data_IF_637874457849
#
_entry.id   IF_637874457849
#
_cell.length_a   1.000
_cell.length_b   1.000
_cell.length_c   1.000
_cell.angle_alpha   90.00
_cell.angle_beta   90.00
_cell.angle_gamma   90.00
#
_symmetry.space_group_name_H-M   'P 1'
#
loop_
_entity.id
_entity.type
_entity.pdbx_description
1 polymer ?
#
# COMPACT_ATOMS: atom_id res chain seq x y z
N UNK A 1 13.68 -19.85 -40.61
CA UNK A 1 12.39 -20.54 -39.47
C UNK A 1 13.83 -20.94 -38.41
N UNK A 2 13.14 -19.91 -37.63
CA UNK A 2 13.99 -19.92 -36.43
C UNK A 2 13.77 -21.23 -35.68
N UNK A 3 14.72 -22.13 -35.00
CA UNK A 3 14.39 -23.57 -34.67
C UNK A 3 13.14 -22.57 -33.56
N UNK A 4 12.10 -24.12 -32.81
CA UNK A 4 11.37 -24.18 -31.43
C UNK A 4 12.44 -23.86 -30.67
N UNK A 5 11.92 -22.54 -29.62
CA UNK A 5 13.04 -22.79 -28.68
C UNK A 5 12.43 -23.39 -27.63
N UNK A 6 13.45 -24.71 -26.86
CA UNK A 6 13.34 -25.69 -26.22
C UNK A 6 12.39 -25.26 -24.76
N UNK A 7 10.84 -25.19 -24.85
CA UNK A 7 10.25 -24.91 -23.70
C UNK A 7 10.60 -25.46 -22.68
N UNK A 8 11.03 -26.98 -22.30
CA UNK A 8 11.48 -27.71 -21.05
C UNK A 8 12.47 -27.14 -20.66
N UNK A 9 13.82 -26.63 -21.36
CA UNK A 9 15.33 -25.47 -21.08
C UNK A 9 14.51 -24.11 -20.38
N UNK A 10 14.21 -23.29 -20.94
CA UNK A 10 13.00 -22.12 -20.65
C UNK A 10 12.35 -22.90 -19.34
N UNK A 11 11.37 -23.66 -19.21
CA UNK A 11 11.00 -24.17 -17.73
C UNK A 11 11.74 -24.36 -16.56
N UNK A 12 13.15 -24.99 -16.88
CA UNK A 12 14.19 -25.50 -15.93
C UNK A 12 14.77 -24.30 -15.60
N UNK A 13 15.41 -23.20 -16.45
CA UNK A 13 15.94 -22.02 -16.22
C UNK A 13 14.88 -21.20 -15.14
N UNK A 14 13.38 -20.78 -15.25
CA UNK A 14 12.91 -19.99 -14.95
C UNK A 14 12.40 -20.95 -13.70
N UNK A 15 12.46 -22.00 -13.43
CA UNK A 15 12.84 -23.05 -11.52
C UNK A 15 13.84 -22.64 -10.60
N UNK A 16 14.87 -22.83 -11.86
CA UNK A 16 16.17 -22.64 -11.09
C UNK A 16 16.07 -21.10 -10.50
N UNK A 17 15.91 -20.12 -11.35
CA UNK A 17 15.78 -18.93 -10.99
C UNK A 17 15.00 -18.41 -9.59
N UNK A 18 13.71 -19.33 -9.79
CA UNK A 18 12.69 -18.48 -9.01
C UNK A 18 13.50 -19.26 -7.60
N UNK A 19 13.99 -20.30 -7.18
CA UNK A 19 14.41 -20.91 -6.56
C UNK A 19 15.99 -20.58 -5.98
N UNK A 20 16.31 -19.98 -6.80
CA UNK A 20 17.49 -19.34 -5.82
C UNK A 20 16.81 -18.20 -5.13
N UNK A 21 15.49 -17.24 -5.82
CA UNK A 21 15.05 -16.09 -5.44
C UNK A 21 14.63 -16.90 -3.84
N UNK A 22 14.04 -17.55 -3.79
CA UNK A 22 13.21 -18.07 -2.77
C UNK A 22 14.10 -18.49 -1.35
N UNK A 23 15.48 -19.26 -1.70
CA UNK A 23 16.20 -19.35 -1.02
C UNK A 23 17.31 -18.46 -0.09
N UNK A 24 17.36 -16.99 -1.44
CA UNK A 24 17.65 -16.10 -0.53
C UNK A 24 16.84 -15.18 0.30
N UNK A 25 15.62 -14.98 0.19
CA UNK A 25 14.06 -14.41 0.96
C UNK A 25 14.29 -15.29 2.31
N UNK A 26 14.09 -16.52 1.65
CA UNK A 26 14.09 -17.25 3.21
C UNK A 26 15.31 -16.89 4.31
N UNK A 27 16.57 -17.25 3.59
CA UNK A 27 18.00 -16.44 4.57
C UNK A 27 17.97 -15.27 5.26
N UNK A 28 17.35 -14.41 4.42
CA UNK A 28 16.80 -13.21 5.08
C UNK A 28 15.97 -13.09 5.87
N UNK A 29 14.82 -13.68 5.41
CA UNK A 29 13.98 -13.82 6.63
C UNK A 29 13.87 -14.76 7.75
N UNK A 30 15.22 -15.36 7.76
CA UNK A 30 15.59 -16.22 9.04
C UNK A 30 16.45 -15.34 9.18
N UNK A 31 17.64 -14.61 9.46
CA UNK A 31 18.40 -13.81 9.64
C UNK A 31 17.66 -12.72 10.82
N UNK A 32 16.27 -12.59 10.07
CA UNK A 32 16.11 -11.20 10.90
C UNK A 32 14.78 -12.18 12.04
N UNK A 33 15.11 -13.53 12.29
CA UNK A 33 14.03 -13.81 13.39
C UNK A 33 12.51 -13.89 12.45
N UNK A 34 12.10 -14.30 11.47
CA UNK A 34 11.24 -13.68 10.91
C UNK A 34 10.67 -15.75 9.90
N UNK A 35 9.46 -16.34 10.64
CA UNK A 35 9.24 -17.21 9.64
C UNK A 35 8.83 -17.17 8.92
N UNK A 36 8.98 -17.65 7.25
CA UNK A 36 8.73 -17.78 6.09
C UNK A 36 8.46 -18.63 5.38
N UNK A 37 7.75 -18.75 4.65
CA UNK A 37 7.44 -20.41 3.02
C UNK A 37 7.82 -19.32 2.20
N UNK A 38 8.03 -19.76 1.39
CA UNK A 38 8.01 -19.68 -0.08
C UNK A 38 7.56 -20.16 -1.21
N UNK A 39 6.26 -19.79 -1.83
CA UNK A 39 5.83 -20.46 -2.69
C UNK A 39 6.20 -19.78 -4.49
N UNK A 40 6.53 -21.04 -5.20
CA UNK A 40 6.59 -20.64 -6.72
C UNK A 40 5.34 -20.77 -7.42
N UNK A 41 4.73 -20.45 -7.96
CA UNK A 41 3.54 -20.14 -8.80
C UNK A 41 3.82 -20.77 -10.38
N UNK A 42 3.18 -20.69 -11.13
CA UNK A 42 3.25 -20.50 -12.47
C UNK A 42 1.38 -19.74 -12.95
N UNK A 43 2.02 -19.43 -13.96
CA UNK A 43 0.84 -18.66 -14.86
C UNK A 43 0.67 -16.95 -14.69
N UNK A 44 -0.20 -15.89 -14.99
CA UNK A 44 -0.17 -14.98 -14.41
C UNK A 44 0.26 -14.42 -13.13
N UNK A 45 1.32 -13.77 -12.93
CA UNK A 45 1.78 -13.13 -11.77
C UNK A 45 0.70 -12.09 -10.92
N UNK A 46 -0.24 -11.54 -11.90
CA UNK A 46 -1.57 -10.69 -10.81
C UNK A 46 -2.33 -11.64 -10.03
N UNK A 47 -3.08 -12.60 -10.76
CA UNK A 47 -3.83 -13.82 -10.82
C UNK A 47 -3.20 -14.45 -9.40
N UNK A 48 -2.26 -15.14 -9.79
CA UNK A 48 -1.87 -15.97 -8.46
C UNK A 48 -1.59 -15.49 -6.97
N UNK A 49 -1.10 -13.95 -7.42
CA UNK A 49 -1.23 -13.13 -6.09
C UNK A 49 -2.11 -12.67 -5.32
N UNK A 50 -3.41 -12.46 -6.51
CA UNK A 50 -4.36 -12.50 -5.82
C UNK A 50 -5.01 -13.72 -5.42
N UNK A 51 -4.90 -14.15 -6.09
CA UNK A 51 -5.39 -15.74 -5.24
C UNK A 51 -4.96 -16.31 -3.82
N UNK A 52 -3.22 -15.83 -3.78
CA UNK A 52 -2.70 -16.12 -2.42
C UNK A 52 -3.31 -15.52 -1.42
N UNK A 53 -3.24 -13.57 -2.01
CA UNK A 53 -3.77 -13.05 -0.97
C UNK A 53 -4.79 -13.04 -0.33
N UNK A 54 -5.95 -13.65 -1.35
CA UNK A 54 -7.49 -14.55 -0.27
C UNK A 54 -7.13 -15.16 1.25
N UNK A 55 -5.88 -15.67 1.49
CA UNK A 55 -5.62 -16.20 2.54
C UNK A 55 -5.29 -15.21 3.54
N UNK A 56 -4.43 -14.41 3.47
CA UNK A 56 -3.68 -13.70 4.23
C UNK A 56 -4.59 -12.36 4.71
N UNK A 57 -3.94 -11.79 5.85
CA UNK A 57 -4.78 -10.44 6.59
C UNK A 57 -4.20 -9.51 5.48
N UNK A 58 -3.02 -9.27 5.10
CA UNK A 58 -2.27 -8.10 4.35
C UNK A 58 -1.49 -8.66 3.37
N UNK A 59 -1.30 -7.97 2.49
CA UNK A 59 -0.40 -7.96 1.44
C UNK A 59 0.43 -6.77 0.76
N UNK A 60 1.89 -6.98 0.98
CA UNK A 60 2.86 -6.38 0.69
C UNK A 60 3.21 -7.11 -0.68
N UNK A 61 3.53 -5.55 -1.67
CA UNK A 61 3.80 -5.50 -2.67
C UNK A 61 4.36 -4.37 -3.08
N UNK A 62 5.56 -4.71 -3.77
CA UNK A 62 6.54 -3.59 -4.51
C UNK A 62 6.07 -2.42 -5.44
N UNK A 63 5.85 -0.99 -5.62
CA UNK A 63 5.60 -0.41 -6.16
C UNK A 63 6.23 -0.52 -7.76
N UNK A 64 7.27 -0.22 -7.69
CA UNK A 64 8.11 -0.78 -8.99
C UNK A 64 8.11 -1.77 -9.60
N UNK A 65 8.08 -1.80 -10.43
CA UNK A 65 8.54 -3.23 -11.36
C UNK A 65 10.03 -3.25 -11.86
N UNK A 66 10.61 -4.35 -12.19
CA UNK A 66 12.24 -4.32 -12.73
C UNK A 66 12.17 -4.11 -13.97
N UNK A 67 12.99 -3.13 -14.71
CA UNK A 67 14.16 -2.92 -14.36
C UNK A 67 14.25 -1.54 -14.65
N UNK A 68 15.32 -0.64 -13.91
CA UNK A 68 15.83 0.31 -13.73
C UNK A 68 16.08 1.81 -14.40
N UNK A 69 15.32 1.24 -15.91
CA UNK A 69 15.25 2.23 -16.72
C UNK A 69 13.94 2.74 -16.61
N UNK A 70 12.35 2.75 -16.08
CA UNK A 70 11.16 3.37 -16.02
C UNK A 70 11.44 4.41 -15.11
N UNK A 71 10.73 5.90 -15.66
CA UNK A 71 10.72 7.00 -14.85
C UNK A 71 9.94 6.80 -13.76
N UNK A 72 10.17 6.73 -12.38
CA UNK A 72 9.47 6.54 -10.86
C UNK A 72 8.16 7.56 -10.83
N UNK A 73 7.05 7.38 -12.03
CA UNK A 73 5.86 7.95 -12.17
C UNK A 73 5.14 6.63 -12.39
N UNK A 74 5.53 5.57 -12.73
CA UNK A 74 4.84 4.76 -13.04
C UNK A 74 4.76 3.53 -12.11
N UNK A 75 3.64 2.78 -12.02
CA UNK A 75 3.12 1.91 -11.17
C UNK A 75 3.19 0.65 -11.55
N UNK A 76 4.16 -0.29 -11.40
CA UNK A 76 4.27 -1.91 -11.90
C UNK A 76 2.97 -2.69 -12.35
N UNK A 77 2.69 -2.76 -13.87
CA UNK A 77 1.66 -3.17 -14.37
C UNK A 77 1.23 -4.63 -13.08
N UNK A 78 1.97 -5.13 -13.05
CA UNK A 78 1.27 -6.33 -12.08
C UNK A 78 0.69 -5.74 -10.70
N UNK A 79 1.21 -4.84 -9.90
CA UNK A 79 0.94 -4.05 -8.85
C UNK A 79 -0.75 -3.49 -8.90
N UNK A 80 -0.53 -2.57 -10.32
CA UNK A 80 -1.62 -1.70 -10.21
C UNK A 80 -2.67 -3.14 -10.73
N UNK A 81 -2.48 -3.79 -11.62
CA UNK A 81 -3.42 -5.05 -11.53
C UNK A 81 -3.93 -5.70 -10.30
N UNK A 82 -3.08 -5.98 -9.40
CA UNK A 82 -3.51 -6.59 -8.13
C UNK A 82 -4.53 -5.71 -7.11
N UNK A 83 -4.06 -4.58 -7.37
CA UNK A 83 -4.77 -3.70 -6.42
C UNK A 83 -6.01 -3.36 -6.87
N UNK A 84 -6.05 -3.44 -8.19
CA UNK A 84 -7.91 -3.28 -8.77
C UNK A 84 -8.65 -4.59 -8.28
N UNK A 85 -8.12 -5.88 -8.76
CA UNK A 85 -8.38 -7.12 -8.40
C UNK A 85 -8.68 -7.39 -6.52
N UNK A 86 -7.98 -6.90 -5.78
CA UNK A 86 -7.57 -7.08 -4.32
C UNK A 86 -8.83 -6.43 -3.74
N UNK A 87 -9.63 -7.14 -2.98
CA UNK A 87 -10.76 -6.42 -1.74
C UNK A 87 -10.24 -6.20 -0.24
N UNK A 88 -8.65 -6.55 -0.15
CA UNK A 88 -8.10 -6.57 1.00
C UNK A 88 -7.26 -5.85 1.17
N UNK A 89 -6.97 -5.37 2.50
CA UNK A 89 -5.55 -4.66 2.76
C UNK A 89 -4.24 -4.74 1.51
N UNK A 90 -3.59 -3.62 0.97
CA UNK A 90 -2.78 -3.49 0.14
C UNK A 90 -1.82 -2.81 0.63
N UNK A 91 -0.12 -2.72 0.96
CA UNK A 91 0.66 -2.25 1.07
C UNK A 91 1.63 -2.33 0.24
N UNK A 92 1.84 -0.79 -0.38
CA UNK A 92 2.39 -1.02 -1.70
C UNK A 92 3.28 -0.39 -1.34
N UNK A 93 4.74 -0.70 -1.65
CA UNK A 93 6.26 -0.20 -0.92
C UNK A 93 7.20 0.38 -2.56
N UNK A 94 7.56 1.49 -1.99
CA UNK A 94 8.72 2.03 -3.20
C UNK A 94 9.69 1.52 -2.83
N UNK A 95 10.57 1.50 -3.52
CA UNK A 95 11.73 0.90 -4.09
C UNK A 95 12.73 1.93 -2.70
N UNK A 96 13.68 1.14 -1.51
CA UNK A 96 14.16 1.70 -0.57
C UNK A 96 13.47 2.83 0.84
N UNK A 97 12.47 2.53 0.34
CA UNK A 97 11.12 2.69 1.55
C UNK A 97 11.57 2.26 2.59
N UNK A 98 11.49 3.30 3.86
CA UNK A 98 11.53 2.54 5.42
C UNK A 98 9.40 2.98 5.91
N UNK A 99 9.36 1.78 7.06
CA UNK A 99 8.49 2.18 7.92
C UNK A 99 8.26 2.69 9.05
N UNK A 100 9.67 3.67 9.42
CA UNK A 100 10.06 4.02 10.43
C UNK A 100 9.26 5.56 10.60
N UNK A 101 9.19 5.43 11.58
CA UNK A 101 7.84 7.55 10.99
C UNK A 101 6.61 7.48 11.66
N UNK A 102 5.66 8.86 11.33
CA UNK A 102 4.35 8.74 11.92
C UNK A 102 3.51 7.91 10.54
N UNK A 103 2.46 7.60 10.96
CA UNK A 103 1.66 6.52 10.28
C UNK A 103 0.47 8.52 9.68
N UNK A 104 0.71 8.38 8.53
CA UNK A 104 -0.31 9.27 7.90
C UNK A 104 -1.76 9.01 7.82
N UNK A 105 -2.50 9.40 8.52
CA UNK A 105 -3.67 8.75 8.07
C UNK A 105 -4.95 9.64 6.90
N UNK A 106 -5.46 9.69 5.86
CA UNK A 106 -6.15 10.35 5.28
C UNK A 106 -7.60 9.49 5.41
N UNK A 107 -8.15 10.53 6.16
CA UNK A 107 -9.72 10.69 5.90
C UNK A 107 -10.46 11.20 5.85
N UNK A 108 -11.42 10.89 5.14
CA UNK A 108 -12.57 11.88 4.52
C UNK A 108 -14.06 11.28 4.86
N UNK A 109 -14.11 10.17 6.01
CA UNK A 109 -15.73 9.96 6.35
C UNK A 109 -15.90 8.81 5.64
N UNK A 110 -15.16 8.48 4.27
CA UNK A 110 -15.96 7.48 3.61
C UNK A 110 -15.80 6.17 4.46
N UNK A 111 -16.74 4.90 4.36
CA UNK A 111 -16.12 3.68 4.48
C UNK A 111 -14.78 3.34 4.27
N UNK A 112 -14.06 3.35 3.42
CA UNK A 112 -12.98 3.21 2.98
C UNK A 112 -11.73 3.63 4.28
N UNK A 113 -12.41 4.84 4.34
CA UNK A 113 -11.36 5.83 5.10
C UNK A 113 -11.65 5.28 6.78
N UNK A 114 -12.77 4.67 6.78
CA UNK A 114 -12.65 3.95 8.76
C UNK A 114 -12.16 2.99 8.88
N UNK A 115 -12.28 1.92 7.35
CA UNK A 115 -11.46 1.11 7.31
C UNK A 115 -10.37 1.27 7.75
N UNK A 116 -9.58 2.26 7.07
CA UNK A 116 -8.07 2.66 7.26
C UNK A 116 -7.75 3.29 8.60
N UNK A 117 -9.07 3.79 8.72
CA UNK A 117 -8.32 4.38 10.55
C UNK A 117 -7.98 2.97 11.70
N UNK A 118 -9.59 2.19 11.47
CA UNK A 118 -8.72 0.57 12.33
C UNK A 118 -7.23 0.02 11.56
N UNK A 119 -7.11 0.17 10.50
CA UNK A 119 -5.71 -0.33 10.00
C UNK A 119 -4.59 0.56 10.96
N UNK A 120 -4.63 1.53 10.48
CA UNK A 120 -3.89 2.77 11.00
C UNK A 120 -3.80 2.32 12.87
N UNK A 121 -4.72 2.03 13.56
CA UNK A 121 -4.93 1.97 14.96
C UNK A 121 -3.73 0.56 15.36
N UNK A 122 -3.72 -0.53 14.36
CA UNK A 122 -2.88 -1.77 14.66
C UNK A 122 -2.00 -1.50 14.32
N UNK A 123 -1.75 -1.03 12.91
CA UNK A 123 -0.26 -0.85 12.86
C UNK A 123 0.40 0.57 13.83
N UNK A 124 0.03 1.42 14.14
CA UNK A 124 0.39 2.44 15.00
C UNK A 124 0.34 1.87 16.33
N UNK A 125 -0.48 0.71 17.09
CA UNK A 125 0.02 -0.06 18.30
C UNK A 125 0.83 -0.92 18.42
N UNK A 126 1.18 -1.63 17.09
CA UNK A 126 2.05 -2.75 16.48
C UNK A 126 3.70 -2.13 16.45
N UNK A 127 3.64 -0.89 15.72
CA UNK A 127 5.16 -0.35 15.37
C UNK A 127 5.84 0.66 16.61
N UNK A 128 4.47 1.06 17.42
CA UNK A 128 4.86 2.65 18.37
C UNK A 128 4.51 4.03 17.54
N UNK A 129 4.28 3.95 16.45
CA UNK A 129 4.32 4.91 15.49
C UNK A 129 3.28 5.94 15.98
N UNK A 130 3.39 7.53 16.10
CA UNK A 130 2.22 7.83 16.06
C UNK A 130 1.23 8.00 14.67
N UNK A 131 0.22 8.40 15.08
CA UNK A 131 -0.98 8.89 13.67
C UNK A 131 -1.21 10.33 13.50
N UNK A 132 -0.61 10.45 12.57
CA UNK A 132 -1.09 12.24 11.75
C UNK A 132 -2.16 11.97 10.62
N UNK A 133 -3.43 12.70 11.37
CA UNK A 133 -4.76 12.30 10.67
C UNK A 133 -4.56 13.70 9.47
N UNK A 134 -4.56 13.82 8.26
CA UNK A 134 -4.91 14.32 7.53
C UNK A 134 -6.59 14.76 6.93
N UNK A 135 -7.07 15.47 6.88
CA UNK A 135 -8.32 15.82 6.51
C UNK A 135 -8.55 16.88 4.73
N UNK A 136 -8.78 17.08 4.12
CA UNK A 136 -9.10 17.89 2.94
C UNK A 136 -10.29 18.31 2.60
N UNK A 137 -10.74 19.38 2.81
CA UNK A 137 -12.31 19.99 3.07
C UNK A 137 -12.38 21.24 2.49
N UNK A 138 -12.83 21.43 1.29
CA UNK A 138 -13.06 23.29 1.16
C UNK A 138 -14.47 23.50 2.41
N UNK A 139 -14.79 23.30 3.21
CA UNK A 139 -15.89 23.27 4.16
C UNK A 139 -15.49 23.48 5.67
N UNK A 140 -15.23 24.29 6.55
CA UNK A 140 -14.54 23.90 7.76
C UNK A 140 -15.12 23.34 8.72
N UNK A 141 -16.71 23.58 8.59
CA UNK A 141 -17.31 23.13 9.36
C UNK A 141 -17.34 21.07 9.36
N UNK A 142 -17.62 20.73 8.01
CA UNK A 142 -17.36 19.86 7.80
C UNK A 142 -16.13 19.10 7.69
N UNK A 143 -14.64 19.62 8.39
CA UNK A 143 -13.48 19.29 8.24
C UNK A 143 -13.61 18.87 10.09
N UNK A 144 -13.84 20.19 10.80
CA UNK A 144 -14.49 19.73 11.82
C UNK A 144 -14.78 18.48 12.01
N UNK A 145 -16.24 18.20 11.41
CA UNK A 145 -16.68 17.34 12.17
C UNK A 145 -16.29 15.78 12.01
N UNK A 146 -15.30 15.95 10.39
CA UNK A 146 -14.44 14.37 10.44
C UNK A 146 -13.22 14.56 11.77
N UNK A 147 -13.26 15.56 11.71
CA UNK A 147 -11.74 15.44 13.11
C UNK A 147 -12.61 14.98 14.46
N UNK A 148 -14.25 15.13 14.37
CA UNK A 148 -14.74 14.86 15.72
C UNK A 148 -15.03 13.01 15.72
N UNK A 149 -15.67 12.82 14.26
CA UNK A 149 -15.72 11.30 14.19
C UNK A 149 -14.14 10.60 13.97
N UNK A 150 -13.51 10.88 13.38
CA UNK A 150 -11.93 10.36 12.81
C UNK A 150 -11.20 10.05 14.79
N UNK A 151 -11.61 11.29 16.00
CA UNK A 151 -10.89 11.08 17.40
C UNK A 151 -11.50 9.62 17.93
N UNK A 152 -13.11 9.94 17.40
CA UNK A 152 -13.83 8.96 18.21
C UNK A 152 -13.46 7.14 17.53
N UNK A 153 -12.93 7.38 16.37
CA UNK A 153 -12.56 6.36 16.12
C UNK A 153 -10.78 5.59 16.68
N UNK A 154 -10.21 7.03 16.78
CA UNK A 154 -9.01 6.12 17.13
C UNK A 154 -8.90 6.39 19.13
N UNK A 155 -10.02 6.15 19.78
CA UNK A 155 -9.53 6.14 21.40
C UNK A 155 -8.71 4.61 21.65
N UNK A 156 -8.38 4.03 20.38
CA UNK A 156 -7.84 2.62 21.50
C UNK A 156 -6.26 3.34 20.77
N UNK A 157 -5.94 4.00 20.26
CA UNK A 157 -4.25 4.22 19.92
C UNK A 157 -3.34 4.89 21.28
N UNK A 158 -2.31 4.27 20.91
CA UNK A 158 -1.68 4.79 22.91
C UNK A 158 -0.96 5.59 22.59
N UNK A 159 -0.20 5.40 20.95
CA UNK A 159 0.49 6.63 20.66
C UNK A 159 -0.36 8.37 20.37
N UNK A 160 1.06 9.11 20.24
CA UNK A 160 0.13 10.19 19.93
C UNK A 160 -0.60 10.75 18.92
N UNK A 161 -1.21 11.56 18.63
CA UNK A 161 -2.04 11.43 17.59
C UNK A 161 -2.51 13.00 16.94
N UNK A 162 -2.09 13.66 15.93
CA UNK A 162 -2.01 15.07 15.44
C UNK A 162 -2.84 15.27 14.17
N UNK A 163 -3.41 16.30 13.74
CA UNK A 163 -4.38 16.62 13.14
C UNK A 163 -4.19 17.82 12.35
N UNK A 164 -3.71 17.49 10.65
CA UNK A 164 -4.00 18.85 9.74
C UNK A 164 -4.85 18.72 8.92
N UNK A 165 -4.98 20.13 7.97
CA UNK A 165 -5.98 20.15 6.94
C UNK A 165 -5.92 20.93 6.01
N UNK A 166 -6.42 20.61 4.78
CA UNK A 166 -6.43 21.78 3.75
C UNK A 166 -7.91 21.73 3.39
N UNK A 167 -7.58 23.15 2.64
CA UNK A 167 -8.86 23.36 1.79
C UNK A 167 -8.71 23.69 0.56
N UNK A 168 -7.47 22.96 0.00
CA UNK A 168 -7.61 23.31 -1.30
C UNK A 168 -8.14 22.33 -2.81
N UNK A 169 -8.70 21.53 -1.96
CA UNK A 169 -9.42 20.33 -2.79
C UNK A 169 -7.96 19.71 -3.77
N UNK A 170 -7.06 19.47 -3.27
CA UNK A 170 -6.33 18.59 -4.12
C UNK A 170 -5.46 17.39 -2.61
N UNK A 171 -6.51 16.59 -2.71
CA UNK A 171 -6.32 15.51 -1.07
C UNK A 171 -5.09 14.63 -1.87
N UNK A 172 -4.75 14.41 -2.86
CA UNK A 172 -3.77 13.48 -3.15
C UNK A 172 -2.43 13.95 -2.97
N UNK A 173 -2.31 15.03 -3.81
CA UNK A 173 -1.05 16.49 -3.47
C UNK A 173 -1.17 16.65 -1.81
N UNK A 174 -1.67 17.31 -1.29
CA UNK A 174 -1.65 17.47 -0.10
C UNK A 174 -1.34 16.78 1.25
N UNK A 175 -2.08 15.37 0.97
CA UNK A 175 -1.70 14.31 1.74
C UNK A 175 0.27 13.49 1.50
N UNK A 176 0.24 13.55 0.35
CA UNK A 176 1.82 13.38 0.17
C UNK A 176 2.60 14.21 0.33
N UNK A 177 2.04 15.93 0.34
CA UNK A 177 3.10 16.61 1.04
C UNK A 177 3.43 16.76 2.75
N UNK A 178 2.03 15.81 3.18
CA UNK A 178 1.87 16.29 4.55
C UNK A 178 2.65 15.04 4.87
N UNK A 179 2.32 13.84 4.20
CA UNK A 179 3.63 12.71 4.38
C UNK A 179 4.87 13.21 4.94
N UNK A 180 5.24 13.98 3.13
CA UNK A 180 6.93 14.43 3.55
C UNK A 180 7.32 15.38 4.72
N UNK A 181 6.65 16.31 4.59
CA UNK A 181 6.66 17.61 5.86
C UNK A 181 6.58 16.78 7.65
N UNK A 182 6.15 15.70 7.57
CA UNK A 182 6.01 15.12 8.99
C UNK A 182 7.14 13.96 8.81
N UNK A 183 7.68 13.34 7.88
CA UNK A 183 8.89 12.97 7.94
C UNK A 183 8.00 11.08 7.93
N UNK A 184 6.78 11.05 7.57
CA UNK A 184 6.13 9.62 7.51
C UNK A 184 6.83 8.41 6.99
N UNK A 185 6.80 7.19 8.21
CA UNK A 185 6.72 5.82 7.56
C UNK A 185 5.61 5.59 6.54
N UNK A 186 4.74 5.97 7.14
CA UNK A 186 3.43 5.52 5.16
C UNK A 186 2.45 6.53 5.54
N UNK A 187 2.02 6.31 4.51
CA UNK A 187 0.21 6.58 4.44
C UNK A 187 -0.60 5.29 4.33
N UNK A 188 -1.66 5.56 5.08
CA UNK A 188 -2.85 4.61 5.24
C UNK A 188 -3.75 5.44 4.72
N UNK A 189 -5.18 5.07 3.71
CA UNK A 189 -6.06 5.79 3.10
C UNK A 189 -6.69 4.30 2.52
N UNK A 190 -8.19 5.12 2.33
CA UNK A 190 -9.15 4.38 2.03
C UNK A 190 -9.03 4.18 0.30
N UNK A 191 -8.58 3.30 -0.44
CA UNK A 191 -8.45 2.62 -1.55
C UNK A 191 -10.02 3.03 -2.80
N UNK A 192 -10.83 2.95 -2.34
CA UNK A 192 -12.53 2.68 -3.09
C UNK A 192 -12.68 4.66 -2.15
N UNK A 193 -13.19 5.54 -3.28
CA UNK A 193 -14.06 6.83 -3.08
C UNK A 193 -15.57 6.37 -2.81
N UNK A 194 -16.27 7.52 -2.17
CA UNK A 194 -17.89 7.31 -2.43
C UNK A 194 -18.71 6.87 -3.10
N UNK A 195 -18.30 7.17 -4.47
CA UNK A 195 -19.18 6.13 -5.30
C UNK A 195 -18.39 4.87 -6.06
N UNK A 196 -18.56 3.73 -5.67
CA UNK A 196 -18.48 2.55 -5.90
C UNK A 196 -19.92 2.58 -7.55
N UNK A 197 -19.08 2.77 -8.15
CA UNK A 197 -19.89 2.28 -9.28
C UNK A 197 -19.48 1.10 -10.46
N UNK A 198 -18.23 0.24 -9.70
CA UNK A 198 -17.90 -1.00 -10.00
C UNK A 198 -16.78 -1.24 -9.30
N UNK A 199 -16.60 -2.57 -9.07
CA UNK A 199 -16.28 -3.30 -7.64
C UNK A 199 -14.13 -3.46 -8.31
N UNK A 200 -14.08 -2.69 -9.38
CA UNK A 200 -12.71 -2.52 -9.73
C UNK A 200 -11.91 -1.80 -10.08
N UNK A 201 -12.72 -0.30 -9.68
CA UNK A 201 -11.91 0.85 -9.85
C UNK A 201 -10.90 1.20 -8.45
N UNK A 202 -9.91 1.51 -8.52
CA UNK A 202 -8.84 2.18 -7.73
C UNK A 202 -9.53 4.09 -7.74
N UNK A 203 -9.57 4.46 -6.48
CA UNK A 203 -9.87 5.96 -6.34
C UNK A 203 -9.23 6.47 -7.23
N UNK A 204 -9.16 7.62 -7.80
CA UNK A 204 -8.45 8.92 -8.78
C UNK A 204 -7.27 9.28 -7.67
N UNK A 205 -7.50 9.55 -6.22
CA UNK A 205 -6.91 9.97 -5.12
C UNK A 205 -6.16 9.17 -4.71
N UNK A 206 -6.06 7.71 -4.53
CA UNK A 206 -5.38 6.69 -3.63
C UNK A 206 -4.61 6.56 -5.11
N UNK A 207 -5.14 6.32 -6.23
CA UNK A 207 -4.02 6.07 -7.34
C UNK A 207 -2.86 6.78 -7.62
N UNK A 208 -3.38 8.27 -7.56
CA UNK A 208 -2.44 9.41 -7.69
C UNK A 208 -1.24 9.70 -6.61
N UNK A 209 -1.85 9.44 -5.17
CA UNK A 209 -0.92 8.81 -3.77
C UNK A 209 -0.01 7.88 -4.13
N UNK A 210 -0.15 6.56 -4.91
CA UNK A 210 0.23 5.46 -4.19
C UNK A 210 1.44 5.81 -5.70
N UNK A 211 0.87 6.81 -6.78
CA UNK A 211 1.97 6.72 -7.87
C UNK A 211 3.12 7.70 -7.43
N UNK A 212 2.74 8.50 -6.44
CA UNK A 212 4.11 9.88 -6.47
C UNK A 212 4.55 10.17 -5.20
N UNK A 213 3.76 9.59 -4.21
CA UNK A 213 4.61 8.95 -2.81
C UNK A 213 6.13 8.79 -2.33
N UNK A 214 6.77 8.88 -1.55
CA UNK A 214 8.07 8.31 -1.70
C UNK A 214 7.69 7.40 -0.54
N UNK A 215 6.89 7.46 0.21
CA UNK A 215 6.71 6.24 1.17
C UNK A 215 5.85 5.41 1.28
N UNK A 216 5.35 4.28 1.72
CA UNK A 216 4.59 3.20 1.81
C UNK A 216 3.27 3.65 1.97
N UNK A 217 2.46 3.04 1.17
CA UNK A 217 0.76 3.20 1.15
C UNK A 217 -0.16 1.74 1.34
#
# INVERSE_FOLDING_TARGET
TLPPFPEAELGAYFRARSQGLASRFSERARAEGVEATCDVGRGRADDRIVEKAQETGLLVIGRDGCPANQSRALIGSNTESVIRKLSKSVLVAPSGSSLTGPIVLGFDGSPGSRIAASTAIELSNSLGEPIHVFVDSKDKGRAIARFEEVRELLAGVQQPIRETSSTLGRPDVKLVDTASEVRAGMIVMGAYGRNRITDYFLGSNAAAVVRTTPVPV
#
